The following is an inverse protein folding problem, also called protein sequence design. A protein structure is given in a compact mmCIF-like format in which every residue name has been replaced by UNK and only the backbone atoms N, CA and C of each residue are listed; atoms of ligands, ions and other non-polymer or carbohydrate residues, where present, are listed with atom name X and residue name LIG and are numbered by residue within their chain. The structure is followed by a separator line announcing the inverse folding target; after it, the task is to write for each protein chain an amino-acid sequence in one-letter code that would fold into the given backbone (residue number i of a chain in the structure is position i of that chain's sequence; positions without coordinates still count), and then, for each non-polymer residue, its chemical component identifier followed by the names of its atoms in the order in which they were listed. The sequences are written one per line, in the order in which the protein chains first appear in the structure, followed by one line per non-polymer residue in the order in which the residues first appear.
data_IF_538918961122
#
_entry.id   IF_538918961122
#
_cell.length_a   1.000
_cell.length_b   1.000
_cell.length_c   1.000
_cell.angle_alpha   90.00
_cell.angle_beta   90.00
_cell.angle_gamma   90.00
#
_symmetry.space_group_name_H-M   'P 1'
#
loop_
_entity.id
_entity.type
_entity.pdbx_description
1 polymer ?
#
# COMPACT_ATOMS: atom_id res chain seq x y z
N UNK A 1 7.45 36.94 49.17
CA UNK A 1 6.47 35.80 48.68
C UNK A 1 7.28 35.37 46.83
N UNK A 2 7.55 34.28 47.56
CA UNK A 2 8.46 33.73 46.45
C UNK A 2 7.56 32.78 45.44
N UNK A 3 7.72 32.57 44.19
CA UNK A 3 7.58 31.48 43.20
C UNK A 3 7.91 31.56 41.56
N UNK A 4 8.90 31.17 41.97
CA UNK A 4 9.71 31.28 40.26
C UNK A 4 9.00 29.59 39.29
N UNK A 5 8.44 30.24 38.55
CA UNK A 5 7.84 28.67 37.58
C UNK A 5 8.86 28.77 36.04
N UNK A 6 9.59 28.30 36.27
CA UNK A 6 10.60 28.27 34.81
C UNK A 6 9.85 26.56 33.97
N UNK A 7 9.65 26.49 33.05
CA UNK A 7 9.38 25.58 32.23
C UNK A 7 10.51 25.06 31.45
N UNK A 8 10.44 24.04 31.76
CA UNK A 8 11.73 22.65 30.92
C UNK A 8 11.49 22.12 30.00
N UNK A 9 12.62 22.55 28.90
CA UNK A 9 12.52 21.54 27.62
C UNK A 9 13.17 20.25 27.83
N UNK A 10 13.12 19.09 28.25
CA UNK A 10 13.18 18.06 28.21
C UNK A 10 12.22 16.57 28.48
N UNK A 11 12.24 15.69 27.93
CA UNK A 11 12.17 14.19 28.49
C UNK A 11 13.13 13.40 27.14
N UNK A 12 14.41 13.45 27.29
CA UNK A 12 14.87 12.44 26.84
C UNK A 12 14.87 11.34 27.97
N UNK A 13 13.89 10.13 27.89
CA UNK A 13 13.97 9.09 28.78
C UNK A 13 14.75 8.20 28.49
N UNK A 14 16.02 7.49 29.32
CA UNK A 14 16.44 6.27 28.85
C UNK A 14 16.14 5.97 30.40
N UNK A 15 16.00 4.67 30.58
CA UNK A 15 16.22 3.47 31.40
C UNK A 15 15.73 2.12 31.04
N UNK A 16 16.23 1.33 30.38
CA UNK A 16 16.38 -0.11 30.67
C UNK A 16 18.08 -0.83 30.80
N UNK A 17 18.94 -0.43 31.87
CA UNK A 17 20.20 -0.56 31.82
C UNK A 17 19.96 -2.69 32.13
N UNK A 18 19.76 -3.61 31.46
CA UNK A 18 20.41 -4.56 32.01
C UNK A 18 22.49 -4.41 31.65
N UNK A 19 23.02 -4.69 33.00
CA UNK A 19 24.41 -4.90 32.75
C UNK A 19 25.03 -5.96 32.66
N UNK A 20 25.29 -6.12 31.06
CA UNK A 20 26.08 -7.32 30.76
C UNK A 20 27.36 -7.16 30.58
N UNK A 21 28.72 -7.24 31.64
CA UNK A 21 29.72 -7.34 31.59
C UNK A 21 30.22 -8.20 30.23
N UNK A 22 30.79 -7.69 29.46
CA UNK A 22 31.24 -8.28 27.91
C UNK A 22 31.61 -6.90 27.10
N UNK A 23 33.69 -7.28 27.22
CA UNK A 23 34.21 -6.23 26.05
C UNK A 23 34.13 -7.21 24.45
N UNK A 24 32.38 -7.55 24.11
CA UNK A 24 32.47 -7.33 22.67
C UNK A 24 32.66 -6.99 22.08
N UNK A 25 33.05 -7.02 20.23
CA UNK A 25 33.35 -6.02 19.65
C UNK A 25 31.61 -5.70 19.08
N UNK A 26 31.35 -4.55 19.03
CA UNK A 26 30.14 -3.79 18.94
C UNK A 26 30.13 -3.34 17.35
N UNK A 27 28.90 -3.37 16.70
CA UNK A 27 28.93 -2.81 15.39
C UNK A 27 27.40 -2.08 15.40
N UNK A 28 27.34 -0.80 14.06
CA UNK A 28 26.57 0.03 14.15
C UNK A 28 25.51 -0.71 12.93
N UNK A 29 24.33 -0.36 13.51
CA UNK A 29 22.85 -0.71 12.62
C UNK A 29 22.25 0.81 12.32
N UNK A 30 22.55 0.85 10.75
CA UNK A 30 21.94 2.32 10.67
C UNK A 30 20.43 1.96 10.17
N UNK A 31 19.15 2.91 10.34
CA UNK A 31 18.41 2.72 9.94
C UNK A 31 17.82 4.15 9.09
N UNK A 32 17.27 3.60 7.64
CA UNK A 32 17.97 4.67 6.55
C UNK A 32 16.16 4.58 5.91
N UNK A 33 16.01 6.16 5.58
CA UNK A 33 15.28 5.95 4.76
C UNK A 33 15.76 5.66 3.06
N UNK A 34 14.99 5.69 1.73
CA UNK A 34 15.21 5.57 0.35
C UNK A 34 15.71 7.21 0.21
N UNK A 35 15.86 7.97 0.55
CA UNK A 35 16.35 9.22 0.28
C UNK A 35 17.57 9.61 1.01
N UNK A 36 17.85 8.51 2.07
CA UNK A 36 19.20 8.96 2.55
C UNK A 36 18.97 9.38 4.07
N UNK A 37 17.76 9.19 4.97
CA UNK A 37 17.86 9.94 6.14
C UNK A 37 17.45 9.13 7.10
N UNK A 38 19.31 8.93 8.02
CA UNK A 38 19.31 8.28 9.04
C UNK A 38 18.29 8.31 10.02
N UNK A 39 16.82 7.63 10.56
CA UNK A 39 16.05 8.22 11.12
C UNK A 39 15.94 7.03 12.55
N UNK A 40 17.21 6.43 12.45
CA UNK A 40 17.82 5.18 13.97
C UNK A 40 18.89 5.03 13.48
N UNK A 41 19.99 5.27 14.71
CA UNK A 41 21.31 4.68 14.64
C UNK A 41 21.25 3.73 15.79
N UNK A 42 21.53 2.64 16.16
CA UNK A 42 21.86 1.30 17.22
C UNK A 42 23.21 1.02 16.97
N UNK A 43 23.98 0.93 18.37
CA UNK A 43 25.21 0.43 19.04
C UNK A 43 24.64 -0.74 18.97
N UNK A 44 24.99 -2.00 18.65
CA UNK A 44 24.63 -3.57 19.34
C UNK A 44 25.79 -4.88 19.32
N UNK A 45 26.34 -5.08 20.15
CA UNK A 45 27.27 -6.58 20.01
C UNK A 45 26.83 -6.89 18.69
N UNK A 46 28.15 -7.29 18.25
CA UNK A 46 28.45 -8.25 17.29
C UNK A 46 27.50 -9.79 16.84
N UNK A 47 27.34 -9.75 15.90
CA UNK A 47 26.03 -11.08 16.24
C UNK A 47 24.87 -10.78 17.09
N UNK A 48 24.61 -9.75 17.29
CA UNK A 48 23.11 -8.89 17.91
C UNK A 48 22.07 -8.77 16.77
N UNK A 49 20.81 -8.67 17.29
CA UNK A 49 19.36 -8.62 16.75
C UNK A 49 19.46 -6.75 17.36
N UNK A 50 19.27 -6.27 15.93
CA UNK A 50 18.96 -4.79 16.57
C UNK A 50 17.46 -4.55 16.70
N UNK A 51 17.45 -3.78 17.57
CA UNK A 51 15.73 -3.67 17.86
C UNK A 51 14.79 -3.13 16.60
N UNK A 52 13.86 -3.27 16.48
CA UNK A 52 12.75 -2.94 15.47
C UNK A 52 12.24 -0.99 16.12
N UNK A 53 12.96 0.26 14.82
CA UNK A 53 12.58 1.11 15.34
C UNK A 53 11.17 1.72 15.46
N UNK A 54 10.74 2.83 15.77
CA UNK A 54 9.21 3.36 15.35
C UNK A 54 9.52 3.52 13.99
N UNK A 55 8.32 2.69 13.00
CA UNK A 55 8.25 2.92 11.06
C UNK A 55 8.19 4.93 11.51
N UNK A 56 9.26 5.23 9.79
CA UNK A 56 9.17 6.22 9.70
C UNK A 56 8.40 7.02 9.12
N UNK A 57 7.74 7.91 9.23
CA UNK A 57 6.08 8.62 8.39
C UNK A 57 7.20 9.24 6.88
N UNK A 58 6.25 8.87 6.00
CA UNK A 58 6.60 10.12 4.48
C UNK A 58 5.03 9.96 3.89
N UNK A 59 4.60 11.50 3.82
CA UNK A 59 3.89 11.71 3.16
C UNK A 59 3.56 11.30 1.74
N UNK A 60 1.86 10.27 1.48
CA UNK A 60 1.70 9.82 0.66
C UNK A 60 2.13 8.26 0.55
N UNK A 61 2.67 8.25 1.32
CA UNK A 61 3.17 6.48 1.62
C UNK A 61 3.03 5.97 2.50
N UNK A 62 2.80 4.49 2.25
CA UNK A 62 3.01 3.71 3.82
C UNK A 62 4.33 2.78 3.95
N UNK A 63 4.63 3.04 5.18
CA UNK A 63 5.98 2.18 5.58
C UNK A 63 5.36 0.43 5.15
N UNK A 64 6.12 -0.10 4.62
CA UNK A 64 6.10 -1.75 4.43
C UNK A 64 7.06 -2.54 5.58
N UNK A 65 8.29 -2.07 5.18
CA UNK A 65 9.56 -3.21 6.24
C UNK A 65 10.47 -2.75 5.95
N UNK A 66 11.51 -2.87 6.86
CA UNK A 66 13.16 -3.02 6.72
C UNK A 66 13.59 -3.77 6.07
N UNK A 67 14.54 -3.29 5.19
CA UNK A 67 15.27 -4.31 3.75
C UNK A 67 16.77 -4.42 4.33
N UNK A 68 17.46 -5.19 4.20
CA UNK A 68 18.68 -5.53 4.21
C UNK A 68 19.20 -5.76 3.04
N UNK A 69 20.29 -5.57 2.09
CA UNK A 69 20.64 -6.31 1.11
C UNK A 69 19.72 -6.83 -0.08
N UNK A 70 18.34 -6.07 0.36
CA UNK A 70 17.04 -6.02 -1.35
C UNK A 70 16.47 -7.59 -0.81
N UNK A 71 16.56 -7.62 0.71
CA UNK A 71 15.26 -8.35 1.31
C UNK A 71 14.43 -7.93 2.14
N UNK A 72 13.54 -8.58 2.86
CA UNK A 72 12.77 -7.71 3.99
C UNK A 72 13.77 -8.66 5.17
N UNK A 73 14.06 -7.70 6.25
CA UNK A 73 14.87 -8.20 7.24
C UNK A 73 13.87 -8.48 8.30
N UNK A 74 14.31 -9.70 9.23
CA UNK A 74 13.53 -10.32 10.40
C UNK A 74 14.38 -9.92 11.03
N UNK A 75 13.02 -9.43 12.46
CA UNK A 75 13.98 -8.51 13.33
C UNK A 75 14.22 -10.09 14.71
N UNK A 76 14.03 -10.69 14.54
CA UNK A 76 14.60 -12.28 14.72
C UNK A 76 15.65 -12.44 14.48
N UNK A 77 16.63 -12.02 13.70
CA UNK A 77 17.98 -12.66 12.65
C UNK A 77 18.62 -11.78 13.32
N UNK A 78 20.15 -12.11 13.54
CA UNK A 78 21.20 -11.58 13.94
C UNK A 78 22.06 -10.71 12.79
N UNK A 79 22.49 -9.79 12.97
CA UNK A 79 23.47 -9.13 12.05
C UNK A 79 25.15 -8.90 12.59
N UNK A 80 26.23 -9.60 11.96
CA UNK A 80 27.20 -9.52 12.61
C UNK A 80 28.12 -8.80 12.28
N UNK A 81 27.95 -7.58 11.14
CA UNK A 81 28.69 -6.48 10.71
C UNK A 81 28.16 -5.29 11.11
N UNK A 82 28.58 -4.08 10.75
CA UNK A 82 28.01 -2.59 10.47
C UNK A 82 27.35 -2.99 9.09
N UNK A 83 25.74 -2.53 8.99
CA UNK A 83 24.56 -2.33 8.21
C UNK A 83 23.78 -1.27 8.01
N UNK A 84 23.44 -1.34 7.51
CA UNK A 84 22.64 0.29 6.48
C UNK A 84 21.20 -0.71 6.24
N UNK A 85 19.44 -0.76 7.07
CA UNK A 85 18.67 -1.16 6.79
C UNK A 85 18.20 -0.36 5.86
N UNK A 86 17.42 -0.34 4.90
CA UNK A 86 16.41 0.49 4.35
C UNK A 86 15.08 0.54 4.43
N UNK A 87 14.50 1.55 4.64
CA UNK A 87 12.73 1.57 4.87
C UNK A 87 12.03 0.97 3.33
N UNK A 88 10.97 0.58 2.96
CA UNK A 88 10.42 0.00 2.17
C UNK A 88 9.40 0.94 2.53
N UNK A 89 8.49 1.37 1.36
CA UNK A 89 7.00 2.28 1.07
C UNK A 89 6.43 1.63 -0.27
N UNK A 90 4.87 1.92 -0.06
CA UNK A 90 4.14 1.71 -0.97
C UNK A 90 3.73 3.23 -1.00
N UNK A 91 3.42 3.68 -2.24
CA UNK A 91 2.73 4.96 -2.43
C UNK A 91 1.22 4.34 -2.00
N UNK A 92 0.25 5.18 -1.35
CA UNK A 92 -1.20 5.28 -0.97
C UNK A 92 -1.91 5.59 -1.75
N UNK A 93 -1.92 6.28 -3.07
CA UNK A 93 -2.57 5.85 -4.54
C UNK A 93 -2.49 4.43 -5.11
N UNK A 94 -1.35 3.82 -4.81
CA UNK A 94 -1.68 2.54 -5.79
C UNK A 94 -2.21 1.83 -5.16
N UNK A 95 -2.67 2.01 -3.54
CA UNK A 95 -3.87 0.75 -2.70
C UNK A 95 -4.96 1.39 -3.03
N UNK A 96 -4.65 2.89 -2.98
CA UNK A 96 -6.49 2.94 -3.38
C UNK A 96 -6.86 2.81 -4.68
N UNK A 97 -6.17 2.82 -5.72
CA UNK A 97 -6.72 2.34 -6.89
C UNK A 97 -6.99 1.26 -7.27
N UNK A 98 -6.23 0.26 -6.62
CA UNK A 98 -6.13 -1.56 -6.43
C UNK A 98 -7.67 -1.56 -5.95
N UNK A 99 -8.51 -0.52 -5.29
CA UNK A 99 -9.57 -1.12 -4.73
C UNK A 99 -10.06 -0.13 -5.22
N UNK A 100 -10.19 0.99 -5.70
CA UNK A 100 -10.96 1.61 -6.79
C UNK A 100 -11.61 0.22 -7.73
N UNK A 101 -10.88 0.24 -8.34
CA UNK A 101 -10.78 -1.08 -9.67
C UNK A 101 -11.44 -2.45 -9.26
N UNK A 102 -11.60 -2.94 -7.89
CA UNK A 102 -11.69 -3.78 -7.62
C UNK A 102 -13.34 -3.57 -7.06
N UNK A 103 -13.79 -2.11 -6.83
CA UNK A 103 -15.01 -2.42 -6.63
C UNK A 103 -15.70 -1.67 -7.76
N UNK A 104 -15.04 -0.59 -8.94
CA UNK A 104 -15.44 -0.73 -9.94
C UNK A 104 -15.91 -2.31 -10.86
N UNK A 105 -14.84 -3.25 -11.02
CA UNK A 105 -15.28 -4.32 -11.22
C UNK A 105 -16.75 -5.57 -10.91
N UNK A 106 -16.31 -5.20 -9.14
CA UNK A 106 -17.57 -5.45 -8.71
C UNK A 106 -18.94 -4.77 -9.36
N UNK A 107 -19.08 -3.83 -9.21
CA UNK A 107 -20.08 -2.69 -9.88
C UNK A 107 -20.72 -3.03 -11.06
N UNK A 108 -19.67 -3.18 -11.90
CA UNK A 108 -19.59 -3.55 -13.67
C UNK A 108 -20.87 -5.22 -13.90
N UNK A 109 -19.46 -5.96 -12.64
CA UNK A 109 -20.15 -7.24 -13.29
C UNK A 109 -21.75 -7.45 -12.56
N UNK A 110 -21.92 -6.81 -11.43
CA UNK A 110 -23.62 -6.56 -10.43
C UNK A 110 -25.09 -6.09 -11.72
N UNK A 111 -24.10 -5.07 -12.44
CA UNK A 111 -24.82 -4.21 -13.31
C UNK A 111 -25.24 -5.19 -14.86
N UNK A 112 -23.68 -6.01 -15.25
CA UNK A 112 -23.65 -7.10 -16.28
C UNK A 112 -25.08 -8.13 -15.74
N UNK A 113 -25.41 -8.51 -14.63
CA UNK A 113 -26.08 -9.56 -14.03
C UNK A 113 -27.68 -8.88 -14.16
N UNK A 114 -27.90 -7.87 -14.24
CA UNK A 114 -29.60 -7.38 -14.26
C UNK A 114 -29.63 -7.17 -15.61
N UNK A 115 -28.80 -8.02 -16.81
CA UNK A 115 -29.49 -7.61 -18.11
C UNK A 115 -29.58 -9.51 -18.03
N UNK A 116 -30.46 -9.59 -18.84
CA UNK A 116 -31.36 -11.21 -19.34
C UNK A 116 -31.42 -11.33 -20.81
N UNK A 117 -30.60 -12.34 -21.20
CA UNK A 117 -30.34 -12.60 -22.78
C UNK A 117 -31.78 -12.99 -23.32
N UNK A 118 -33.05 -13.17 -21.98
CA UNK A 118 -34.06 -13.27 -23.69
C UNK A 118 -34.42 -11.57 -23.76
N UNK A 119 -34.47 -10.66 -23.31
CA UNK A 119 -34.95 -9.60 -24.12
C UNK A 119 -34.00 -9.03 -24.91
N UNK A 120 -32.87 -10.30 -25.89
CA UNK A 120 -31.90 -9.25 -26.65
C UNK A 120 -31.94 -10.62 -27.91
N UNK A 121 -32.05 -10.39 -28.84
CA UNK A 121 -31.66 -10.87 -29.95
C UNK A 121 -29.94 -11.47 -29.55
N UNK A 122 -29.52 -12.98 -30.47
CA UNK A 122 -28.72 -13.34 -30.49
C UNK A 122 -27.19 -12.60 -30.57
N UNK A 123 -27.21 -11.81 -31.74
CA UNK A 123 -26.43 -10.41 -32.06
C UNK A 123 -26.14 -9.54 -31.18
N UNK A 124 -26.98 -9.19 -30.57
CA UNK A 124 -27.16 -7.87 -29.59
C UNK A 124 -26.79 -8.43 -28.16
N UNK A 125 -27.26 -9.86 -27.74
CA UNK A 125 -26.51 -9.99 -26.67
C UNK A 125 -25.00 -10.44 -26.62
N UNK A 126 -24.76 -11.04 -27.51
CA UNK A 126 -22.83 -10.81 -28.42
C UNK A 126 -22.66 -9.54 -28.26
N UNK A 127 -22.90 -8.54 -28.32
CA UNK A 127 -22.31 -6.91 -28.36
C UNK A 127 -22.91 -6.42 -27.33
N UNK A 128 -23.38 -7.33 -26.40
CA UNK A 128 -23.56 -6.32 -24.98
C UNK A 128 -22.28 -7.12 -24.03
N UNK A 129 -22.28 -8.23 -23.87
CA UNK A 129 -21.14 -9.35 -23.42
C UNK A 129 -19.70 -8.90 -23.77
N UNK A 130 -19.01 -8.41 -25.41
CA UNK A 130 -18.23 -8.05 -25.83
C UNK A 130 -17.96 -6.03 -24.76
N UNK A 131 -19.24 -5.45 -24.76
CA UNK A 131 -19.20 -4.37 -23.97
C UNK A 131 -18.60 -4.10 -22.31
N UNK A 132 -19.29 -5.27 -22.13
CA UNK A 132 -19.04 -6.02 -20.62
C UNK A 132 -17.48 -6.09 -20.41
N UNK A 133 -17.14 -6.94 -21.19
CA UNK A 133 -15.65 -7.64 -21.41
C UNK A 133 -14.74 -6.30 -21.79
N UNK A 134 -15.04 -5.84 -22.48
CA UNK A 134 -13.90 -4.79 -22.77
C UNK A 134 -14.07 -3.49 -22.09
N UNK A 135 -14.86 -3.17 -20.69
CA UNK A 135 -15.33 -2.90 -20.00
C UNK A 135 -14.66 -3.17 -18.55
N UNK A 136 -14.28 -4.77 -18.25
CA UNK A 136 -12.84 -5.30 -17.61
C UNK A 136 -11.75 -4.64 -18.01
N UNK A 137 -11.31 -5.02 -19.25
CA UNK A 137 -10.39 -4.63 -19.51
C UNK A 137 -9.77 -3.32 -19.51
N UNK A 138 -10.73 -2.25 -19.62
CA UNK A 138 -10.55 -0.54 -19.48
C UNK A 138 -10.35 -0.39 -18.14
N UNK A 139 -10.85 -1.08 -17.24
CA UNK A 139 -10.99 -1.26 -15.96
C UNK A 139 -9.35 -1.29 -15.12
N UNK A 140 -9.07 -2.41 -15.61
CA UNK A 140 -7.98 -3.51 -15.61
C UNK A 140 -6.71 -2.41 -15.85
N UNK A 141 -6.95 -2.17 -16.71
CA UNK A 141 -6.24 -0.84 -17.94
C UNK A 141 -5.81 0.40 -17.00
N UNK A 142 -6.67 0.91 -16.30
CA UNK A 142 -6.76 2.36 -15.71
C UNK A 142 -5.35 2.72 -15.49
N UNK A 143 -4.90 4.21 -15.22
CA UNK A 143 -3.64 4.04 -14.19
C UNK A 143 -4.00 4.81 -13.27
N UNK A 144 -4.92 5.85 -12.92
CA UNK A 144 -5.45 6.55 -11.77
C UNK A 144 -7.02 6.74 -12.05
N UNK A 145 -7.28 7.11 -10.82
CA UNK A 145 -9.02 6.84 -10.04
C UNK A 145 -9.89 7.20 -10.72
N UNK A 146 -9.15 8.62 -11.56
CA UNK A 146 -10.71 9.14 -12.76
C UNK A 146 -10.75 8.25 -13.83
N UNK A 147 -9.45 7.86 -14.84
CA UNK A 147 -9.84 6.80 -15.38
C UNK A 147 -10.40 5.52 -14.69
N UNK A 148 -10.28 4.83 -13.83
CA UNK A 148 -11.56 3.99 -13.65
C UNK A 148 -12.90 4.25 -13.70
N UNK A 149 -12.95 5.44 -12.71
CA UNK A 149 -14.62 6.35 -12.94
C UNK A 149 -15.03 6.22 -14.37
N UNK A 150 -14.53 6.56 -15.38
CA UNK A 150 -14.75 6.82 -16.72
C UNK A 150 -14.94 5.52 -17.77
N UNK A 151 -14.02 4.45 -17.22
CA UNK A 151 -14.39 3.48 -17.69
C UNK A 151 -14.76 2.02 -17.74
N UNK A 152 -15.56 2.25 -16.25
CA UNK A 152 -17.10 1.92 -15.52
C UNK A 152 -18.24 2.51 -16.52
N UNK A 153 -18.06 3.89 -16.45
CA UNK A 153 -19.03 4.51 -17.02
C UNK A 153 -19.21 4.51 -18.33
N UNK A 154 -18.07 4.31 -19.07
CA UNK A 154 -18.32 4.00 -20.94
C UNK A 154 -18.82 2.91 -21.13
N UNK A 155 -18.53 1.59 -20.03
CA UNK A 155 -18.82 0.06 -19.87
C UNK A 155 -20.39 0.24 -19.83
N UNK A 156 -21.34 0.48 -18.76
CA UNK A 156 -22.19 0.75 -18.62
C UNK A 156 -22.95 1.64 -19.56
N UNK A 157 -22.57 2.91 -20.14
CA UNK A 157 -23.70 3.56 -21.24
C UNK A 157 -23.18 2.79 -22.37
N UNK A 158 -22.08 1.77 -22.81
CA UNK A 158 -22.17 1.07 -23.80
C UNK A 158 -23.03 -0.17 -24.41
N UNK A 159 -22.75 -0.97 -22.26
CA UNK A 159 -24.01 -1.83 -22.50
C UNK A 159 -25.73 -1.58 -22.79
N UNK A 160 -25.87 -0.22 -21.73
CA UNK A 160 -27.23 -0.01 -22.01
C UNK A 160 -27.82 0.89 -23.37
N UNK A 161 -26.95 0.96 -24.48
CA UNK A 161 -26.95 1.88 -25.71
C UNK A 161 -27.59 0.42 -26.90
N UNK A 162 -27.44 -0.97 -25.90
CA UNK A 162 -27.52 -2.09 -26.71
C UNK A 162 -28.76 -2.68 -27.11
N UNK A 163 -29.81 -2.59 -28.02
CA UNK A 163 -30.88 -2.95 -28.19
C UNK A 163 -31.82 -4.01 -27.79
N UNK A 164 -33.04 -3.94 -27.35
CA UNK A 164 -33.67 -4.80 -27.14
C UNK A 164 -34.76 -5.86 -28.05
N UNK A 165 -35.20 -6.57 -27.71
CA UNK A 165 -36.29 -7.14 -28.79
C UNK A 165 -37.38 -5.49 -28.76
N UNK A 166 -38.02 -6.35 -29.40
CA UNK A 166 -39.52 -5.39 -29.79
C UNK A 166 -40.26 -5.47 -29.13
N UNK A 167 -40.57 -5.04 -28.15
CA UNK A 167 -42.23 -5.48 -27.73
C UNK A 167 -43.11 -5.85 -28.62
N UNK A 168 -43.78 -6.96 -28.20
CA UNK A 168 -44.72 -7.67 -29.15
C UNK A 168 -46.10 -6.62 -28.94
N UNK A 169 -46.65 -6.47 -29.94
CA UNK A 169 -47.76 -5.09 -30.23
C UNK A 169 -49.21 -6.00 -29.90
#
# INVERSE_FOLDING_TARGET
MSFKKTTILGVLLLFLALIITGCGKKIVIKFETIDGIIVSEQTIKKSGIPKEPTPPIREGYEFLYWEINGEKYDFDKEISEDATLIAKWQPIVEDTLKDKKLQALAELEEFYNTFKKEDYTTENWNTLTNHYNDGLVAIDAAEDLEAVDDALQEAINNMESVDKLPEEE
#
